data_IF_888148080807
#
_entry.id   IF_888148080807
#
_cell.length_a   1.000
_cell.length_b   1.000
_cell.length_c   1.000
_cell.angle_alpha   90.00
_cell.angle_beta   90.00
_cell.angle_gamma   90.00
#
_symmetry.space_group_name_H-M   'P 1'
#
loop_
_entity.id
_entity.type
_entity.pdbx_description
1 polymer ?
#
# COMPACT_ATOMS: atom_id res chain seq x y z
N UNK A 1 9.57 -20.00 -47.19
CA UNK A 1 8.50 -20.04 -46.04
C UNK A 1 8.30 -21.10 -45.11
N UNK A 2 8.51 -19.99 -44.10
CA UNK A 2 9.10 -20.70 -42.73
C UNK A 2 7.94 -20.68 -41.78
N UNK A 3 7.79 -22.10 -41.01
CA UNK A 3 6.69 -22.16 -40.59
C UNK A 3 7.53 -21.66 -38.80
N UNK A 4 6.72 -20.94 -38.37
CA UNK A 4 7.66 -20.90 -36.63
C UNK A 4 6.33 -20.92 -36.08
N UNK A 5 6.11 -21.98 -35.35
CA UNK A 5 5.43 -22.46 -34.23
C UNK A 5 5.89 -21.22 -33.00
N UNK A 6 4.69 -21.00 -32.14
CA UNK A 6 4.61 -19.96 -31.42
C UNK A 6 5.67 -21.27 -30.02
N UNK A 7 6.11 -20.66 -29.56
CA UNK A 7 7.19 -20.87 -28.36
C UNK A 7 6.12 -21.19 -26.87
N UNK A 8 6.15 -22.02 -26.26
CA UNK A 8 4.95 -21.96 -25.08
C UNK A 8 5.99 -20.89 -24.22
N UNK A 9 5.76 -20.08 -23.88
CA UNK A 9 6.27 -19.41 -22.64
C UNK A 9 5.70 -19.90 -21.08
N UNK A 10 6.82 -20.34 -20.64
CA UNK A 10 6.39 -21.43 -19.16
C UNK A 10 5.53 -19.71 -18.41
N UNK A 11 3.86 -19.34 -18.32
CA UNK A 11 3.11 -18.97 -17.23
C UNK A 11 3.09 -19.12 -16.46
N UNK A 12 4.12 -19.04 -15.27
CA UNK A 12 4.18 -19.52 -14.07
C UNK A 12 2.36 -19.31 -13.44
N UNK A 13 1.35 -19.83 -13.47
CA UNK A 13 0.32 -20.14 -12.78
C UNK A 13 0.45 -19.68 -11.54
N UNK A 14 0.44 -18.43 -11.01
CA UNK A 14 0.60 -18.00 -9.75
C UNK A 14 -1.22 -18.15 -9.41
N UNK A 15 -1.41 -18.99 -8.66
CA UNK A 15 -2.93 -19.18 -8.46
C UNK A 15 -3.55 -18.13 -7.93
N UNK A 16 -5.00 -17.31 -8.88
CA UNK A 16 -5.77 -15.89 -8.60
C UNK A 16 -6.15 -16.18 -7.77
N UNK A 17 -6.32 -15.74 -6.51
CA UNK A 17 -6.99 -15.52 -5.72
C UNK A 17 -8.68 -15.01 -6.06
N UNK A 18 -9.56 -16.08 -5.75
CA UNK A 18 -10.51 -16.05 -5.87
C UNK A 18 -10.91 -14.78 -4.85
N UNK A 19 -11.27 -13.70 -5.07
CA UNK A 19 -11.16 -13.00 -3.85
C UNK A 19 -13.59 -12.57 -4.19
N UNK A 20 -13.22 -13.81 -3.94
CA UNK A 20 -15.31 -13.97 -3.41
C UNK A 20 -15.36 -12.94 -2.44
N UNK A 21 -16.32 -11.89 -2.60
CA UNK A 21 -16.73 -10.63 -1.75
C UNK A 21 -17.36 -11.37 -0.43
N UNK A 22 -17.16 -12.32 -0.10
CA UNK A 22 -17.82 -12.74 1.18
C UNK A 22 -16.58 -13.94 2.15
N UNK A 23 -15.83 -13.07 2.96
CA UNK A 23 -15.15 -13.89 3.80
C UNK A 23 -13.83 -13.13 4.50
N UNK A 24 -14.51 -12.57 5.48
CA UNK A 24 -13.39 -12.22 6.23
C UNK A 24 -11.76 -13.09 6.19
N UNK A 25 -11.40 -12.56 5.58
CA UNK A 25 -9.90 -12.87 5.59
C UNK A 25 -9.04 -13.59 6.58
N UNK A 26 -8.84 -14.91 6.92
CA UNK A 26 -8.10 -15.00 7.98
C UNK A 26 -6.78 -14.37 8.82
N UNK A 27 -6.65 -14.36 10.05
CA UNK A 27 -6.01 -13.62 10.26
C UNK A 27 -4.09 -14.42 9.63
N UNK A 28 -4.43 -15.59 9.45
CA UNK A 28 -3.00 -16.63 8.71
C UNK A 28 -3.08 -16.46 7.81
N UNK A 29 -4.04 -16.11 6.76
CA UNK A 29 -4.10 -15.64 5.51
C UNK A 29 -3.47 -14.32 4.98
N UNK A 30 -3.91 -13.53 6.07
CA UNK A 30 -3.63 -12.03 6.41
C UNK A 30 -1.81 -11.99 6.54
N UNK A 31 -1.86 -12.28 7.63
CA UNK A 31 0.21 -12.31 7.86
C UNK A 31 0.54 -13.43 6.81
N UNK A 32 0.62 -14.25 6.23
CA UNK A 32 1.23 -14.78 5.07
C UNK A 32 1.52 -13.65 4.29
N UNK A 33 0.19 -13.13 3.35
CA UNK A 33 0.85 -11.95 2.10
C UNK A 33 1.17 -10.76 2.87
N UNK A 34 1.33 -10.79 4.05
CA UNK A 34 2.65 -9.59 4.92
C UNK A 34 4.00 -9.71 3.71
N UNK A 35 4.62 -10.17 4.08
CA UNK A 35 6.00 -10.20 3.47
C UNK A 35 5.89 -10.47 1.37
N UNK A 36 5.09 -11.17 1.24
CA UNK A 36 4.74 -11.60 -0.56
C UNK A 36 4.47 -10.01 -0.78
N UNK A 37 3.55 -9.19 0.08
CA UNK A 37 2.96 -7.45 -0.61
C UNK A 37 4.08 -6.86 -0.53
N UNK A 38 4.29 -7.04 0.53
CA UNK A 38 5.76 -5.96 0.94
C UNK A 38 6.72 -6.22 -0.87
N UNK A 39 7.50 -7.42 -1.11
CA UNK A 39 8.29 -7.98 -2.34
C UNK A 39 7.46 -7.94 -3.17
N UNK A 40 6.18 -8.13 -3.67
CA UNK A 40 5.48 -7.62 -4.63
C UNK A 40 5.26 -6.34 -4.81
N UNK A 41 5.35 -5.22 -4.16
CA UNK A 41 5.46 -3.77 -3.86
C UNK A 41 6.64 -3.48 -4.30
N UNK A 42 7.74 -4.02 -3.79
CA UNK A 42 8.99 -3.78 -3.99
C UNK A 42 9.52 -4.06 -5.06
N UNK A 43 8.74 -5.40 -6.09
CA UNK A 43 9.56 -5.41 -7.11
C UNK A 43 8.47 -4.09 -8.17
N UNK A 44 7.37 -4.00 -8.12
CA UNK A 44 6.56 -3.33 -8.68
C UNK A 44 6.87 -1.60 -9.02
N UNK A 45 7.82 -0.77 -7.40
CA UNK A 45 8.46 0.38 -7.40
C UNK A 45 9.84 0.29 -7.61
N UNK A 46 10.84 -0.95 -7.28
CA UNK A 46 11.88 -0.69 -7.56
C UNK A 46 12.51 -0.40 -8.35
N UNK A 47 12.02 0.28 -9.56
CA UNK A 47 12.39 0.89 -11.10
C UNK A 47 12.05 2.12 -11.11
N UNK A 48 11.01 2.08 -9.99
CA UNK A 48 10.70 3.78 -9.81
C UNK A 48 12.18 4.96 -9.45
N UNK A 49 12.29 5.75 -10.27
CA UNK A 49 13.51 6.28 -10.57
C UNK A 49 12.82 7.69 -9.26
N UNK A 50 11.74 8.18 -9.49
CA UNK A 50 11.37 8.86 -8.51
C UNK A 50 10.68 8.65 -7.32
N UNK A 51 11.17 9.01 -5.76
CA UNK A 51 10.96 9.33 -4.81
C UNK A 51 9.66 10.19 -4.48
N UNK A 52 8.95 9.33 -3.69
CA UNK A 52 7.62 10.47 -3.31
C UNK A 52 7.79 11.57 -2.30
N UNK A 53 8.62 11.07 -1.04
CA UNK A 53 8.99 12.10 0.01
C UNK A 53 9.93 10.97 0.51
N UNK A 54 9.72 11.64 2.25
CA UNK A 54 10.61 11.10 3.11
C UNK A 54 9.32 10.11 4.47
N UNK A 55 9.57 9.45 4.79
CA UNK A 55 9.03 8.85 6.37
C UNK A 55 9.99 9.08 7.68
N UNK A 56 10.20 9.91 8.10
CA UNK A 56 11.04 9.74 9.44
C UNK A 56 12.76 10.15 8.71
N UNK A 57 12.89 10.58 7.72
CA UNK A 57 14.12 10.77 6.71
C UNK A 57 14.08 9.56 5.75
N UNK A 58 13.64 8.25 6.14
CA UNK A 58 13.43 6.91 5.06
C UNK A 58 12.74 7.61 4.52
N UNK A 59 13.17 7.82 2.74
CA UNK A 59 12.73 7.85 1.19
C UNK A 59 11.69 6.36 1.06
N UNK A 60 10.54 7.16 0.37
CA UNK A 60 9.48 6.49 0.50
C UNK A 60 9.28 6.89 -1.16
N UNK A 61 9.03 5.26 -2.04
CA UNK A 61 8.78 5.15 -3.34
C UNK A 61 7.48 4.27 -3.82
N UNK A 62 6.95 4.63 -4.97
CA UNK A 62 5.41 4.20 -5.27
C UNK A 62 4.76 5.27 -5.52
N UNK A 63 3.31 5.24 -5.76
CA UNK A 63 2.18 6.38 -6.32
C UNK A 63 1.19 6.50 -5.46
N UNK A 64 0.62 7.43 -5.75
CA UNK A 64 -0.81 7.45 -5.12
C UNK A 64 -1.75 6.72 -6.61
N UNK A 65 -2.62 5.71 -6.27
CA UNK A 65 -3.56 5.47 -7.25
C UNK A 65 -5.20 5.69 -6.71
N UNK A 66 -6.00 5.98 -7.94
CA UNK A 66 -7.64 6.65 -7.64
C UNK A 66 -7.92 5.20 -7.50
N UNK A 67 -8.92 5.77 -6.74
CA UNK A 67 -10.15 4.13 -6.56
C UNK A 67 -10.89 3.97 -7.33
N UNK A 68 -11.27 5.28 -8.18
CA UNK A 68 -12.58 5.59 -8.92
C UNK A 68 -12.35 4.65 -9.71
N UNK A 69 -11.44 3.52 -10.55
CA UNK A 69 -11.36 2.64 -11.42
C UNK A 69 -12.50 0.94 -10.71
N UNK A 70 -12.46 1.24 -9.25
CA UNK A 70 -13.36 0.14 -8.11
C UNK A 70 -14.70 0.73 -8.36
N UNK A 71 -15.51 2.07 -8.54
CA UNK A 71 -16.51 2.53 -8.22
C UNK A 71 -16.86 3.82 -8.12
N UNK A 72 -17.89 4.08 -7.73
CA UNK A 72 -18.19 5.98 -7.41
C UNK A 72 -17.15 6.15 -6.16
N UNK A 73 -16.75 5.60 -5.29
CA UNK A 73 -15.68 6.09 -4.44
C UNK A 73 -14.54 6.93 -4.67
N UNK A 74 -14.65 8.03 -4.66
CA UNK A 74 -14.13 9.45 -4.96
C UNK A 74 -12.74 9.47 -3.87
N UNK A 75 -11.82 8.31 -3.66
CA UNK A 75 -10.28 7.98 -2.72
C UNK A 75 -9.76 7.64 -3.99
N UNK A 76 -8.44 8.52 -3.08
CA UNK A 76 -7.13 7.99 -4.10
C UNK A 76 -5.84 7.75 -2.88
N UNK A 77 -5.57 6.61 -3.37
CA UNK A 77 -5.00 5.50 -2.12
C UNK A 77 -3.32 5.67 -2.50
N UNK A 78 -2.61 5.97 -1.26
CA UNK A 78 -0.95 6.00 -1.64
C UNK A 78 -0.49 4.39 -1.38
N UNK A 79 0.30 3.90 -2.09
CA UNK A 79 0.94 2.39 -2.14
C UNK A 79 2.49 2.85 -2.79
N UNK A 80 2.67 3.10 -0.96
CA UNK A 80 4.46 3.32 -0.85
C UNK A 80 5.02 2.16 -0.17
N UNK A 81 6.35 2.58 -0.66
CA UNK A 81 7.31 1.52 -0.05
C UNK A 81 8.47 2.63 0.57
N UNK A 82 9.03 1.96 2.42
CA UNK A 82 9.75 2.69 2.25
C UNK A 82 11.30 1.66 2.43
N UNK A 83 12.26 2.37 1.53
CA UNK A 83 14.23 2.01 1.81
C UNK A 83 14.23 1.06 3.04
N UNK A 84 13.78 0.97 4.15
CA UNK A 84 13.75 0.63 5.30
C UNK A 84 12.73 0.70 6.02
N UNK A 85 12.96 -0.14 7.23
CA UNK A 85 11.64 -0.64 8.11
C UNK A 85 12.41 0.40 9.51
N UNK A 86 10.91 1.25 9.76
CA UNK A 86 10.26 2.24 10.57
C UNK A 86 9.89 2.28 11.81
N UNK A 87 10.24 2.04 12.67
CA UNK A 87 9.12 1.07 13.82
C UNK A 87 8.28 2.40 14.63
N UNK A 88 7.24 1.39 14.40
CA UNK A 88 5.72 2.10 14.87
C UNK A 88 5.04 1.35 16.19
N UNK A 89 4.78 2.16 16.93
CA UNK A 89 3.50 1.90 17.85
C UNK A 89 2.18 1.31 17.44
N UNK A 90 2.16 -0.04 16.79
CA UNK A 90 1.23 -0.87 16.15
C UNK A 90 -0.06 -0.88 16.79
N UNK A 91 -0.06 -0.90 18.39
CA UNK A 91 -0.99 -0.89 19.26
C UNK A 91 -2.07 0.48 18.60
N UNK A 92 -1.28 1.46 19.08
CA UNK A 92 -2.10 2.78 18.98
C UNK A 92 -2.32 3.08 17.97
N UNK A 93 -1.57 2.61 16.62
CA UNK A 93 -2.26 2.54 15.38
C UNK A 93 -3.51 1.99 15.16
N UNK A 94 -3.47 0.95 15.66
CA UNK A 94 -5.42 0.02 15.67
C UNK A 94 -6.30 0.57 16.09
N UNK A 95 -5.98 1.04 17.58
CA UNK A 95 -6.70 2.36 18.34
C UNK A 95 -7.11 3.29 17.96
N UNK A 96 -6.04 4.06 16.96
CA UNK A 96 -6.76 5.29 16.23
C UNK A 96 -7.76 4.87 14.86
N UNK A 97 -7.30 3.74 14.34
CA UNK A 97 -8.13 3.13 13.21
C UNK A 97 -9.82 3.19 13.46
N UNK A 98 -9.62 2.64 14.81
CA UNK A 98 -10.74 1.93 15.37
C UNK A 98 -11.80 3.39 15.85
N UNK A 99 -10.88 4.33 15.92
CA UNK A 99 -11.28 5.90 16.26
C UNK A 99 -11.90 6.14 15.36
N UNK A 100 -13.33 6.54 14.70
CA UNK A 100 -13.67 7.25 13.51
C UNK A 100 -13.57 8.93 14.36
N UNK A 101 -12.33 9.54 14.13
CA UNK A 101 -12.43 11.22 13.97
C UNK A 101 -12.34 11.74 12.59
N UNK A 102 -12.98 12.57 12.59
CA UNK A 102 -13.57 13.28 11.06
C UNK A 102 -11.87 13.96 10.27
N UNK A 103 -11.05 14.75 11.00
CA UNK A 103 -9.88 15.27 10.22
C UNK A 103 -8.60 14.11 10.76
N UNK A 104 -8.62 12.43 11.01
CA UNK A 104 -7.65 12.25 10.74
C UNK A 104 -7.47 11.56 9.04
N UNK A 105 -6.25 11.50 9.10
CA UNK A 105 -5.34 10.36 8.03
C UNK A 105 -5.59 9.35 8.05
N UNK A 106 -6.79 8.58 7.26
CA UNK A 106 -5.96 7.09 6.88
C UNK A 106 -5.40 6.69 6.42
N UNK A 107 -4.07 6.87 7.57
CA UNK A 107 -2.92 6.32 7.36
C UNK A 107 -2.33 4.71 7.85
N UNK A 108 -1.78 3.86 7.04
CA UNK A 108 -1.04 2.72 7.70
C UNK A 108 0.05 2.33 7.43
N UNK A 109 1.14 2.08 8.35
CA UNK A 109 2.29 1.53 8.05
C UNK A 109 2.39 -0.20 8.68
N UNK A 110 3.04 -0.71 7.66
CA UNK A 110 3.32 -2.37 8.24
C UNK A 110 4.13 -2.79 7.38
N UNK A 111 5.28 -3.40 8.52
CA UNK A 111 6.80 -3.34 7.87
C UNK A 111 7.27 -1.98 7.15
N UNK A 112 7.39 -2.31 5.47
CA UNK A 112 7.76 -1.13 4.97
C UNK A 112 6.83 -0.93 4.04
N UNK A 113 5.80 -1.57 4.14
CA UNK A 113 4.77 -0.83 3.27
C UNK A 113 4.09 0.93 3.62
N UNK A 114 4.14 1.48 3.23
CA UNK A 114 3.14 2.20 3.83
C UNK A 114 1.87 2.85 2.95
N UNK A 115 0.58 2.49 3.49
CA UNK A 115 -0.56 3.12 2.81
C UNK A 115 -0.99 4.51 3.15
N UNK A 116 -1.55 5.12 2.17
CA UNK A 116 -2.46 6.37 2.81
C UNK A 116 -3.84 6.54 1.97
N UNK A 117 -5.20 6.65 2.52
CA UNK A 117 -6.21 7.32 1.81
C UNK A 117 -6.54 8.89 1.84
N UNK A 118 -7.00 9.01 0.74
CA UNK A 118 -7.68 10.51 1.06
C UNK A 118 -9.05 10.63 -0.40
N UNK A 119 -9.67 11.85 0.12
CA UNK A 119 -10.90 11.74 -1.05
C UNK A 119 -10.05 12.47 -2.67
N UNK A 120 -10.29 12.34 -3.08
CA UNK A 120 -9.69 12.80 -4.55
C UNK A 120 -9.94 14.44 -4.49
N UNK A 121 -10.92 14.84 -4.27
CA UNK A 121 -11.27 16.48 -4.55
C UNK A 121 -10.57 17.36 -2.87
N UNK A 122 -10.18 16.60 -2.12
CA UNK A 122 -9.03 16.94 -1.05
C UNK A 122 -7.78 17.07 -1.26
N UNK A 123 -7.05 18.21 -0.71
CA UNK A 123 -5.57 18.70 -0.98
C UNK A 123 -4.79 17.21 -0.56
N UNK A 124 -3.43 17.21 -1.49
CA UNK A 124 -2.89 15.35 -0.86
C UNK A 124 -2.31 16.19 0.86
N UNK A 125 -2.16 14.90 1.54
CA UNK A 125 -1.59 15.29 2.30
C UNK A 125 0.34 15.49 2.23
N UNK A 126 0.19 16.45 3.56
CA UNK A 126 1.99 16.94 3.39
C UNK A 126 2.74 15.33 4.24
N UNK A 127 3.65 15.37 4.05
CA UNK A 127 4.83 13.98 4.42
C UNK A 127 4.64 14.50 5.96
N UNK A 128 4.75 15.18 6.53
CA UNK A 128 4.87 15.96 7.87
C UNK A 128 3.40 15.79 8.42
N UNK A 129 2.37 15.76 7.87
CA UNK A 129 0.77 15.36 8.52
C UNK A 129 1.01 13.11 8.45
N UNK A 130 1.65 12.87 7.26
CA UNK A 130 1.99 11.43 7.54
C UNK A 130 2.82 10.82 8.83
N UNK A 131 3.54 11.51 8.57
CA UNK A 131 4.24 11.61 9.53
C UNK A 131 4.19 11.70 11.39
N UNK A 132 3.40 13.00 11.32
CA UNK A 132 2.32 13.05 12.58
C UNK A 132 1.63 11.67 13.28
N UNK A 133 0.99 11.46 11.76
CA UNK A 133 -0.54 10.32 12.00
C UNK A 133 0.30 8.87 12.05
N UNK A 134 1.53 8.66 11.85
CA UNK A 134 1.93 7.59 12.16
C UNK A 134 2.98 7.11 13.10
N UNK A 135 3.80 7.80 13.67
CA UNK A 135 4.92 8.05 14.60
C UNK A 135 4.35 9.14 16.28
N UNK A 136 3.45 9.40 16.12
CA UNK A 136 2.69 10.11 17.46
C UNK A 136 3.48 11.11 17.47
N UNK A 137 3.79 11.79 16.86
CA UNK A 137 4.39 12.97 16.99
C UNK A 137 3.48 14.38 16.50
N UNK A 138 3.04 14.26 18.03
CA UNK A 138 2.33 15.86 17.89
C UNK A 138 3.03 17.37 18.47
#
# INVERSE_FOLDING_TARGET
MVNLAPQQGHVVDLPRPEISGEGAASWEVISRVGPEAEEAMDRAFSREEHQLGTLDGVPVRGRWIRGDILGETHHEVLLGVLGERVEVNRRAQRERLATMAGDRLDTFLDGRRLTAVRPVDGPRPSWNRISAELLEQN
#
